data_IF_269489098262
#
_entry.id   IF_269489098262
#
_cell.length_a   1.000
_cell.length_b   1.000
_cell.length_c   1.000
_cell.angle_alpha   90.00
_cell.angle_beta   90.00
_cell.angle_gamma   90.00
#
_symmetry.space_group_name_H-M   'P 1'
#
loop_
_entity.id
_entity.type
_entity.pdbx_description
1 polymer ?
#
# COMPACT_ATOMS: atom_id res chain seq x y z
N UNK A 1 1.76 -4.33 10.60
CA UNK A 1 1.15 -2.84 11.58
C UNK A 1 -0.48 -3.58 11.78
N UNK A 2 -0.98 -3.82 13.21
CA UNK A 2 -2.25 -4.37 12.62
C UNK A 2 -3.28 -2.74 13.70
N UNK A 3 -3.63 -1.92 12.84
CA UNK A 3 -4.20 -1.17 12.61
C UNK A 3 -5.81 -1.52 11.78
N UNK A 4 -6.58 -1.01 12.76
CA UNK A 4 -8.35 -1.41 12.50
C UNK A 4 -8.78 -0.42 11.43
N UNK A 5 -9.57 -0.19 10.83
CA UNK A 5 -10.17 0.64 9.68
C UNK A 5 -11.53 0.06 9.46
N UNK A 6 -12.56 0.94 9.42
CA UNK A 6 -14.01 0.56 8.44
C UNK A 6 -14.02 0.74 7.29
N UNK A 7 -14.29 -0.12 6.51
CA UNK A 7 -14.27 0.33 4.88
C UNK A 7 -16.33 0.01 4.54
N UNK A 8 -16.93 1.61 4.60
CA UNK A 8 -17.91 1.32 3.87
C UNK A 8 -17.96 1.67 2.22
N UNK A 9 -19.19 0.98 1.55
CA UNK A 9 -19.50 1.06 0.99
C UNK A 9 -20.60 1.12 0.33
N UNK A 10 -21.49 2.33 -0.55
CA UNK A 10 -22.45 2.50 -1.42
C UNK A 10 -22.80 3.13 -2.88
N UNK A 11 -23.34 2.34 -3.44
CA UNK A 11 -23.78 2.86 -4.98
C UNK A 11 -23.86 4.74 -4.97
N UNK A 12 -23.27 4.95 -5.97
CA UNK A 12 -23.46 6.13 -6.25
C UNK A 12 -24.19 7.08 -7.02
N UNK A 13 -25.61 6.41 -7.31
CA UNK A 13 -27.11 6.23 -7.53
C UNK A 13 -27.91 6.81 -6.76
N UNK A 14 -27.40 5.95 -5.50
CA UNK A 14 -28.27 6.01 -4.02
C UNK A 14 -28.51 7.42 -3.42
N UNK A 15 -29.54 7.90 -3.12
CA UNK A 15 -30.26 9.22 -2.60
C UNK A 15 -29.45 9.12 -1.05
N UNK A 16 -29.50 10.44 -1.16
CA UNK A 16 -28.24 10.62 0.31
C UNK A 16 -27.21 11.14 -0.27
N UNK A 17 -26.83 12.05 0.32
CA UNK A 17 -25.23 12.63 0.30
C UNK A 17 -23.68 11.81 0.56
N UNK A 18 -22.98 12.67 0.63
CA UNK A 18 -21.56 12.09 0.75
C UNK A 18 -20.89 12.37 1.93
N UNK A 19 -21.67 13.45 2.55
CA UNK A 19 -21.12 14.11 3.49
C UNK A 19 -20.70 13.39 4.94
N UNK A 20 -19.66 13.80 5.77
CA UNK A 20 -19.82 12.44 6.73
C UNK A 20 -20.86 12.58 7.73
N UNK A 21 -21.78 13.71 7.77
CA UNK A 21 -23.02 13.17 8.74
C UNK A 21 -24.47 13.21 7.88
N UNK A 22 -24.37 12.97 6.42
CA UNK A 22 -24.92 12.59 5.54
C UNK A 22 -25.07 12.32 4.16
N UNK A 23 -25.09 10.85 4.79
CA UNK A 23 -24.90 9.72 3.47
C UNK A 23 -25.98 8.93 3.21
N UNK A 24 -26.07 8.22 1.99
CA UNK A 24 -26.95 7.13 1.84
C UNK A 24 -27.14 5.98 2.89
N UNK A 25 -26.14 5.91 3.57
CA UNK A 25 -26.23 4.64 4.91
C UNK A 25 -26.76 5.22 6.04
N UNK A 26 -26.90 6.42 5.96
CA UNK A 26 -27.55 6.93 7.30
C UNK A 26 -26.71 7.57 8.89
N UNK A 27 -25.55 7.03 8.58
CA UNK A 27 -24.72 7.17 9.15
C UNK A 27 -23.82 8.76 9.91
N UNK A 28 -23.20 8.59 10.41
CA UNK A 28 -22.65 10.12 10.94
C UNK A 28 -21.45 9.76 11.43
N UNK A 29 -19.84 9.56 10.19
CA UNK A 29 -19.18 9.23 10.45
C UNK A 29 -17.87 10.05 11.58
N UNK A 30 -18.40 10.96 11.52
CA UNK A 30 -17.67 12.22 12.49
C UNK A 30 -17.70 10.84 14.07
N UNK A 31 -18.63 10.01 14.42
CA UNK A 31 -18.82 9.39 15.38
C UNK A 31 -18.16 8.19 16.15
N UNK A 32 -17.24 8.07 14.17
CA UNK A 32 -16.29 7.21 14.25
C UNK A 32 -15.25 7.37 14.66
N UNK A 33 -14.60 8.47 14.96
CA UNK A 33 -13.12 8.97 15.47
C UNK A 33 -13.36 9.43 17.05
N UNK A 34 -12.31 9.07 17.92
CA UNK A 34 -12.06 9.23 19.16
C UNK A 34 -12.49 11.00 19.25
N UNK A 35 -12.54 11.63 20.63
CA UNK A 35 -12.97 12.94 20.64
C UNK A 35 -12.02 13.85 20.04
N UNK A 36 -10.35 13.58 20.26
CA UNK A 36 -9.05 14.09 20.14
C UNK A 36 -8.65 14.20 18.66
N UNK A 37 -9.04 12.87 17.68
CA UNK A 37 -9.08 12.88 16.35
C UNK A 37 -9.56 13.82 15.51
N UNK A 38 -8.75 14.48 14.89
CA UNK A 38 -9.28 15.13 14.52
C UNK A 38 -9.89 15.93 13.37
N UNK A 39 -10.30 14.93 12.45
CA UNK A 39 -11.10 15.06 11.05
C UNK A 39 -10.97 14.29 10.26
N UNK A 40 -12.64 13.88 9.54
CA UNK A 40 -12.44 12.90 8.27
C UNK A 40 -11.88 13.88 7.53
N UNK A 41 -10.73 13.21 6.46
CA UNK A 41 -10.31 14.46 5.39
C UNK A 41 -11.09 13.64 3.64
N UNK A 42 -10.76 14.46 3.09
CA UNK A 42 -11.50 14.16 1.61
C UNK A 42 -10.69 13.16 1.24
N UNK A 43 -9.53 12.72 1.76
CA UNK A 43 -8.49 11.36 1.06
C UNK A 43 -8.88 10.10 1.70
N UNK A 44 -10.26 9.84 2.83
CA UNK A 44 -10.80 8.83 3.67
C UNK A 44 -11.87 8.52 2.50
N UNK A 45 -12.22 9.33 1.55
CA UNK A 45 -13.26 8.76 0.54
C UNK A 45 -12.94 8.73 -0.85
N UNK A 46 -13.70 7.87 -1.76
CA UNK A 46 -13.32 8.06 -2.80
C UNK A 46 -14.35 7.21 -3.85
N UNK A 47 -14.51 7.33 -5.44
CA UNK A 47 -15.08 6.75 -6.03
C UNK A 47 -14.69 5.55 -7.21
N UNK A 48 -14.83 4.14 -6.47
CA UNK A 48 -14.07 3.00 -6.89
C UNK A 48 -15.20 2.35 -8.03
N UNK A 49 -14.79 2.17 -9.21
CA UNK A 49 -15.32 1.24 -9.94
C UNK A 49 -15.12 -0.20 -9.54
N UNK A 50 -16.39 -1.07 -9.47
CA UNK A 50 -15.99 -2.79 -9.09
C UNK A 50 -15.80 -3.59 -10.07
N UNK A 51 -15.54 -4.46 -9.86
CA UNK A 51 -15.18 -5.63 -10.93
C UNK A 51 -16.82 -6.01 -12.04
N UNK A 52 -17.88 -5.91 -11.63
CA UNK A 52 -18.84 -5.54 -12.03
C UNK A 52 -19.90 -3.95 -12.97
N UNK A 53 -18.44 -3.32 -12.96
CA UNK A 53 -18.68 -2.06 -14.30
C UNK A 53 -19.17 -1.37 -12.75
N UNK A 54 -19.89 -1.19 -11.95
CA UNK A 54 -20.59 -0.45 -11.40
C UNK A 54 -19.60 0.78 -10.59
N UNK A 55 -19.89 1.70 -10.11
CA UNK A 55 -19.68 2.64 -9.38
C UNK A 55 -19.95 2.82 -7.95
N UNK A 56 -19.17 2.58 -7.32
CA UNK A 56 -19.24 3.23 -5.85
C UNK A 56 -18.75 3.81 -5.16
N UNK A 57 -19.36 4.97 -3.98
CA UNK A 57 -19.05 5.51 -3.11
C UNK A 57 -18.34 4.49 -1.81
N UNK A 58 -17.01 5.07 -1.61
CA UNK A 58 -16.29 4.48 -0.64
C UNK A 58 -15.80 5.39 0.61
N UNK A 59 -15.92 5.26 2.06
CA UNK A 59 -14.99 5.64 3.10
C UNK A 59 -14.84 4.56 3.94
N UNK A 60 -13.43 5.20 4.05
CA UNK A 60 -12.60 3.92 4.94
C UNK A 60 -11.87 5.12 6.25
N UNK A 61 -12.37 5.09 7.56
CA UNK A 61 -11.98 5.09 8.25
C UNK A 61 -11.18 4.48 9.66
N UNK A 62 -10.93 4.83 10.55
CA UNK A 62 -10.15 4.35 11.74
C UNK A 62 -11.09 3.45 12.70
N UNK A 63 -11.12 2.64 13.14
CA UNK A 63 -11.76 1.55 14.16
C UNK A 63 -11.83 1.94 15.42
N UNK A 64 -12.38 2.91 15.91
CA UNK A 64 -12.10 3.63 17.53
C UNK A 64 -11.68 2.69 18.28
N UNK A 65 -12.69 1.63 18.05
CA UNK A 65 -12.55 0.09 18.69
C UNK A 65 -11.72 -0.85 19.02
N UNK A 66 -10.37 -0.32 18.03
CA UNK A 66 -9.43 -1.71 17.64
C UNK A 66 -8.56 -1.16 18.41
N UNK A 67 -7.73 -2.06 19.84
CA UNK A 67 -7.05 -1.98 20.53
C UNK A 67 -5.64 -1.16 20.22
N UNK A 68 -5.36 -1.61 19.14
CA UNK A 68 -4.19 -1.09 18.68
C UNK A 68 -3.80 0.75 18.19
N UNK A 69 -4.88 0.99 17.50
CA UNK A 69 -4.82 2.32 16.74
C UNK A 69 -5.95 2.74 17.55
N UNK A 70 -7.02 2.64 17.86
CA UNK A 70 -8.25 3.32 18.73
C UNK A 70 -8.59 4.60 18.37
N UNK A 71 -8.93 4.35 17.01
CA UNK A 71 -9.63 5.69 15.85
C UNK A 71 -8.30 6.40 15.68
N UNK A 72 -7.35 6.06 15.62
CA UNK A 72 -6.07 7.07 15.17
C UNK A 72 -5.28 6.56 14.04
N UNK A 73 -5.18 7.46 12.72
CA UNK A 73 -4.75 6.97 11.70
C UNK A 73 -3.54 7.82 11.47
N UNK A 74 -2.22 7.17 10.90
CA UNK A 74 -1.59 7.87 10.57
C UNK A 74 -1.75 8.64 9.22
N UNK A 75 -1.02 9.48 8.60
CA UNK A 75 -1.33 9.88 6.69
C UNK A 75 -1.47 9.16 5.85
N UNK A 76 -0.62 8.08 5.99
CA UNK A 76 -0.52 7.07 4.96
C UNK A 76 -2.19 6.25 4.94
N UNK A 77 -3.02 5.86 6.37
CA UNK A 77 -4.01 5.33 6.83
C UNK A 77 -4.82 5.98 6.19
N UNK A 78 -5.13 7.46 6.30
CA UNK A 78 -5.95 8.71 6.33
C UNK A 78 -5.97 7.99 4.45
N UNK A 79 -5.37 7.76 3.80
CA UNK A 79 -5.30 8.06 2.64
C UNK A 79 -5.84 6.65 1.82
N UNK A 80 -6.07 5.59 2.70
CA UNK A 80 -6.21 4.53 1.72
C UNK A 80 -7.56 4.42 1.11
N UNK A 81 -8.34 4.86 1.11
CA UNK A 81 -9.49 5.29 0.32
C UNK A 81 -8.96 5.85 -0.91
N UNK A 82 -8.09 6.68 -1.00
CA UNK A 82 -7.46 7.63 -2.40
C UNK A 82 -6.38 6.61 -3.17
N UNK A 83 -5.91 5.72 -2.47
CA UNK A 83 -5.06 4.47 -3.38
C UNK A 83 -6.04 3.24 -3.82
N UNK A 84 -7.40 3.35 -3.52
CA UNK A 84 -7.98 2.17 -4.60
C UNK A 84 -8.25 2.61 -5.93
N UNK A 85 -8.39 2.15 -6.50
CA UNK A 85 -8.43 1.94 -7.72
C UNK A 85 -9.99 2.74 -8.74
N UNK A 86 -9.81 4.03 -9.28
CA UNK A 86 -10.87 5.20 -9.62
C UNK A 86 -10.72 5.59 -11.25
N UNK A 87 -11.15 5.03 -12.33
CA UNK A 87 -10.99 5.98 -13.36
C UNK A 87 -11.04 7.16 -13.18
N UNK A 88 -11.81 7.65 -12.41
CA UNK A 88 -11.38 9.39 -12.58
C UNK A 88 -10.69 9.57 -11.22
N UNK A 89 -10.70 8.90 -10.29
CA UNK A 89 -9.26 9.35 -9.15
C UNK A 89 -7.91 9.11 -9.51
N UNK A 90 -7.24 9.15 -8.23
CA UNK A 90 -5.74 9.06 -7.97
C UNK A 90 -4.73 7.97 -8.73
N UNK A 91 -5.48 6.81 -8.38
CA UNK A 91 -5.41 5.69 -8.61
C UNK A 91 -5.13 5.11 -9.82
N UNK A 92 -5.61 5.64 -11.10
CA UNK A 92 -5.84 5.63 -12.15
C UNK A 92 -4.49 5.35 -12.95
N UNK A 93 -3.35 5.91 -12.28
CA UNK A 93 -1.86 5.48 -12.32
C UNK A 93 -1.29 4.12 -12.06
N UNK A 94 -2.31 3.49 -11.07
CA UNK A 94 -1.42 2.21 -10.52
C UNK A 94 -0.75 1.47 -11.92
N UNK A 95 0.38 0.77 -11.35
CA UNK A 95 1.28 0.23 -12.04
C UNK A 95 0.12 -1.46 -12.31
N UNK A 96 -0.09 -1.71 -13.67
CA UNK A 96 -0.65 -2.93 -13.84
C UNK A 96 0.12 -4.16 -14.12
N UNK A 97 1.14 -3.76 -14.55
CA UNK A 97 2.51 -4.31 -15.05
C UNK A 97 3.64 -4.00 -14.32
N UNK A 98 4.75 -5.34 -14.21
CA UNK A 98 6.02 -4.87 -13.81
C UNK A 98 6.55 -3.75 -15.23
N UNK A 99 7.71 -2.78 -14.59
CA UNK A 99 8.19 -1.86 -15.77
C UNK A 99 9.98 -2.10 -15.58
N UNK A 100 10.45 -2.33 -16.70
CA UNK A 100 11.93 -1.86 -17.12
C UNK A 100 12.28 -0.71 -17.91
N UNK A 101 13.57 0.06 -17.14
CA UNK A 101 13.69 1.36 -17.81
C UNK A 101 15.20 1.03 -18.87
N UNK A 102 14.44 0.68 -19.80
CA UNK A 102 15.63 0.67 -20.95
C UNK A 102 15.64 1.03 -22.24
N UNK A 103 16.55 1.85 -22.50
CA UNK A 103 16.99 2.97 -23.90
C UNK A 103 16.43 3.92 -24.04
N UNK A 104 16.11 4.70 -22.83
CA UNK A 104 15.57 6.06 -21.97
C UNK A 104 14.03 5.95 -22.14
N UNK A 105 13.41 4.55 -22.10
CA UNK A 105 12.02 4.40 -21.25
C UNK A 105 11.68 3.30 -20.89
N UNK A 106 10.23 3.40 -20.28
CA UNK A 106 10.14 2.72 -19.60
C UNK A 106 8.77 1.87 -19.87
N UNK A 107 9.51 0.27 -20.12
CA UNK A 107 8.77 -0.71 -21.03
C UNK A 107 8.00 -1.84 -20.29
N UNK A 108 6.88 -1.73 -20.27
CA UNK A 108 5.66 -3.34 -19.29
C UNK A 108 6.52 -4.27 -19.88
N UNK A 109 6.46 -4.93 -18.65
CA UNK A 109 6.54 -6.52 -19.17
C UNK A 109 6.03 -7.12 -18.16
N UNK A 110 6.28 -8.29 -18.62
CA UNK A 110 5.66 -9.86 -17.60
C UNK A 110 6.41 -10.04 -16.29
N UNK A 111 5.84 -10.58 -14.96
CA UNK A 111 6.85 -10.59 -13.83
C UNK A 111 7.66 -11.73 -14.26
N UNK A 112 7.56 -12.84 -15.15
CA UNK A 112 8.78 -13.59 -15.37
C UNK A 112 10.01 -13.23 -16.30
N UNK A 113 9.91 -12.26 -17.22
CA UNK A 113 11.14 -11.68 -17.97
C UNK A 113 10.98 -10.92 -16.70
N UNK A 114 10.58 -9.67 -15.96
CA UNK A 114 11.37 -9.32 -14.76
C UNK A 114 12.08 -9.69 -13.95
N UNK A 115 11.35 -10.58 -13.30
CA UNK A 115 12.13 -11.75 -12.35
C UNK A 115 13.35 -12.33 -12.99
N UNK A 116 13.50 -13.13 -14.37
CA UNK A 116 14.41 -13.28 -15.11
C UNK A 116 15.78 -12.12 -15.19
N UNK A 117 15.16 -10.94 -15.90
CA UNK A 117 16.32 -9.95 -16.04
C UNK A 117 16.88 -9.48 -14.74
N UNK A 118 16.31 -9.97 -13.89
CA UNK A 118 16.82 -9.24 -12.38
C UNK A 118 17.63 -10.70 -11.73
N UNK A 119 17.24 -11.26 -11.65
CA UNK A 119 18.25 -12.76 -11.30
C UNK A 119 19.33 -12.73 -12.08
N UNK A 120 18.95 -12.80 -13.57
CA UNK A 120 20.49 -12.78 -14.29
C UNK A 120 21.48 -11.57 -13.95
N UNK A 121 20.76 -10.49 -13.54
CA UNK A 121 21.88 -9.59 -13.29
C UNK A 121 22.52 -9.58 -11.81
N UNK A 122 21.91 -9.97 -10.83
CA UNK A 122 22.22 -10.09 -9.55
C UNK A 122 23.06 -11.78 -9.71
N UNK A 123 22.88 -12.69 -10.30
CA UNK A 123 23.45 -13.72 -10.66
C UNK A 123 24.95 -13.46 -11.18
N UNK A 124 25.08 -12.57 -12.32
CA UNK A 124 25.97 -11.92 -12.90
C UNK A 124 27.38 -11.37 -12.17
N UNK A 125 26.46 -10.21 -11.15
CA UNK A 125 27.40 -9.33 -10.36
C UNK A 125 27.76 -11.11 -9.04
N UNK A 126 27.37 -12.00 -8.71
CA UNK A 126 27.56 -12.73 -7.73
C UNK A 126 28.90 -13.51 -8.09
N UNK A 127 28.82 -13.69 -9.78
CA UNK A 127 29.61 -14.49 -10.21
C UNK A 127 30.83 -13.96 -10.65
N UNK A 128 31.24 -12.41 -11.17
CA UNK A 128 32.11 -11.82 -11.09
C UNK A 128 32.62 -10.96 -9.65
N UNK A 129 32.19 -10.76 -9.13
CA UNK A 129 32.83 -9.34 -7.90
C UNK A 129 32.02 -10.13 -7.06
N UNK A 130 31.03 -11.09 -6.48
CA UNK A 130 30.78 -11.56 -5.26
C UNK A 130 29.82 -11.27 -4.10
N UNK A 131 29.27 -11.29 -3.39
CA UNK A 131 27.93 -10.94 -2.35
C UNK A 131 28.67 -9.31 -1.66
N UNK A 132 29.23 -8.64 -1.81
CA UNK A 132 29.62 -7.38 -1.23
C UNK A 132 29.40 -6.62 -2.61
N UNK A 133 29.17 -7.06 -3.32
CA UNK A 133 28.68 -5.57 -4.15
C UNK A 133 27.13 -5.88 -5.00
N UNK A 134 26.26 -6.50 -4.23
CA UNK A 134 25.25 -6.46 -3.67
C UNK A 134 24.82 -5.87 -2.54
N UNK A 135 24.02 -4.75 -2.80
CA UNK A 135 23.46 -4.27 -1.54
C UNK A 135 21.79 -3.92 -1.51
N UNK A 136 20.81 -4.70 -0.65
CA UNK A 136 19.54 -4.42 -0.29
C UNK A 136 19.35 -3.61 0.63
N UNK A 137 18.22 -2.61 -0.13
CA UNK A 137 17.82 -1.63 0.80
C UNK A 137 16.36 -2.69 0.97
N UNK A 138 16.05 -3.35 2.37
CA UNK A 138 14.62 -3.57 2.33
C UNK A 138 14.04 -2.67 3.11
N UNK A 139 12.64 -3.02 2.59
CA UNK A 139 11.49 -2.04 3.64
C UNK A 139 10.88 -3.10 4.12
N UNK A 140 11.31 -2.74 6.16
CA UNK A 140 10.46 -3.22 6.92
C UNK A 140 9.87 -2.62 8.11
N UNK A 141 8.40 -2.97 8.06
CA UNK A 141 7.54 -2.39 9.38
C UNK A 141 7.71 -3.48 10.67
N UNK A 142 8.49 -4.59 10.18
CA UNK A 142 8.49 -5.52 11.25
C UNK A 142 6.78 -5.33 11.72
N UNK A 143 6.16 -6.63 11.54
CA UNK A 143 4.91 -6.54 12.38
C UNK A 143 3.81 -7.38 10.84
N UNK A 144 2.77 -7.91 11.96
CA UNK A 144 1.48 -8.15 11.40
C UNK A 144 0.95 -7.91 10.01
N UNK A 145 0.88 -8.63 9.07
CA UNK A 145 0.22 -8.47 7.72
C UNK A 145 1.32 -7.74 6.60
N UNK A 146 2.13 -8.72 6.05
CA UNK A 146 3.16 -8.55 4.79
C UNK A 146 4.11 -7.74 5.38
N UNK A 147 4.16 -7.51 6.16
CA UNK A 147 5.65 -6.85 6.54
C UNK A 147 6.43 -8.04 7.28
N UNK A 148 6.47 -8.93 8.27
CA UNK A 148 6.63 -10.35 8.48
C UNK A 148 7.45 -11.31 7.56
N UNK A 149 6.08 -11.28 6.10
CA UNK A 149 6.57 -12.26 5.45
C UNK A 149 7.68 -11.75 4.56
N UNK A 150 7.59 -10.59 4.57
CA UNK A 150 8.51 -9.54 3.53
C UNK A 150 10.12 -9.65 4.52
N UNK A 151 10.06 -9.39 5.64
CA UNK A 151 11.21 -9.34 6.26
C UNK A 151 11.87 -10.83 6.29
N UNK A 152 11.05 -12.06 6.35
CA UNK A 152 11.46 -13.20 6.37
C UNK A 152 11.85 -13.64 4.94
N UNK A 153 10.92 -12.81 3.92
CA UNK A 153 11.10 -13.53 2.58
C UNK A 153 12.76 -13.18 2.41
N UNK A 154 12.54 -11.61 2.15
CA UNK A 154 14.33 -10.69 1.94
C UNK A 154 15.31 -11.24 2.85
N UNK A 155 15.24 -11.46 4.18
CA UNK A 155 15.93 -12.30 4.88
C UNK A 155 16.43 -13.36 4.09
N UNK A 156 15.98 -14.50 4.05
CA UNK A 156 16.22 -15.28 3.22
C UNK A 156 16.99 -15.43 2.19
N UNK A 157 16.29 -14.23 1.41
CA UNK A 157 16.60 -13.92 -0.05
C UNK A 157 18.33 -13.47 0.26
N UNK A 158 18.50 -12.68 1.15
CA UNK A 158 20.21 -11.46 1.57
C UNK A 158 20.90 -12.68 2.49
N UNK A 159 20.70 -13.08 3.13
CA UNK A 159 21.42 -13.76 3.64
C UNK A 159 21.64 -15.56 3.58
N UNK A 160 20.78 -16.22 3.31
CA UNK A 160 21.10 -17.06 2.71
C UNK A 160 21.03 -17.75 1.36
N UNK A 161 20.54 -16.48 0.17
CA UNK A 161 20.70 -17.47 -1.32
C UNK A 161 21.72 -16.11 -1.75
N UNK A 162 21.95 -14.88 -1.81
CA UNK A 162 23.10 -14.38 -1.84
C UNK A 162 24.10 -13.85 -0.94
N UNK A 163 23.73 -14.49 0.26
CA UNK A 163 25.03 -14.22 1.23
C UNK A 163 25.67 -12.27 1.70
N UNK A 164 24.86 -11.40 1.27
CA UNK A 164 25.53 -10.15 1.29
C UNK A 164 25.24 -9.43 2.59
N UNK A 165 26.36 -9.02 3.35
CA UNK A 165 26.45 -8.42 4.33
C UNK A 165 25.54 -7.11 4.31
N UNK A 166 25.53 -6.54 3.06
CA UNK A 166 25.31 -5.05 2.54
C UNK A 166 23.59 -5.35 2.76
N UNK A 167 23.35 -4.60 4.20
CA UNK A 167 21.61 -4.42 4.22
C UNK A 167 21.44 -3.12 4.88
N UNK A 168 20.79 -2.11 4.13
CA UNK A 168 20.00 -1.00 4.31
C UNK A 168 18.43 -1.40 4.80
N UNK A 169 18.29 -1.02 6.47
CA UNK A 169 16.99 -1.21 6.78
C UNK A 169 16.25 -0.23 6.66
N UNK A 170 14.97 -0.33 6.52
CA UNK A 170 14.23 0.98 6.54
C UNK A 170 13.97 1.76 7.62
N UNK A 171 13.17 2.89 7.23
CA UNK A 171 13.32 3.91 8.52
C UNK A 171 14.70 4.61 9.11
N UNK A 172 15.71 3.69 8.18
CA UNK A 172 17.11 4.40 9.06
C UNK A 172 17.27 6.23 8.83
N UNK A 173 17.39 6.44 7.79
CA UNK A 173 17.05 8.12 8.01
C UNK A 173 16.10 8.66 8.63
N UNK A 174 15.04 8.14 8.74
CA UNK A 174 13.84 8.73 10.00
C UNK A 174 14.19 8.29 11.58
N UNK A 175 14.64 7.98 11.54
CA UNK A 175 15.18 7.42 13.29
C UNK A 175 16.61 8.49 13.72
#
# INVERSE_FOLDING_TARGET
>A
VGCGYHAYKWDVNREGGKAPNQNALGLDFRKQLPPLAITLTPAMTNVVTDGDGRSYNVMIVPDKNCVVNQGLSSTRGGKMASYMYSAEGMSGDRLLYPRMYMGDQWLDTSWDNALAVYGGLVKKILDNDGPNDVVFSCFDHGGAGGGFENTWGTGKLMFSAIQTPLVCIHNRPAY
#
